data_IF_220615294380
#
_entry.id   IF_220615294380
#
_cell.length_a   1.000
_cell.length_b   1.000
_cell.length_c   1.000
_cell.angle_alpha   90.00
_cell.angle_beta   90.00
_cell.angle_gamma   90.00
#
_symmetry.space_group_name_H-M   'P 1'
#
loop_
_entity.id
_entity.type
_entity.pdbx_description
1 polymer ?
#
# COMPACT_ATOMS: atom_id res chain seq x y z
N UNK A 1 -0.79 -4.90 -29.84
CA UNK A 1 0.15 -4.46 -28.69
C UNK A 1 -1.06 -4.48 -27.56
N UNK A 2 -1.46 -5.88 -26.93
CA UNK A 2 -2.09 -6.47 -26.38
C UNK A 2 -2.77 -5.60 -24.84
N UNK A 3 -3.78 -4.77 -24.24
CA UNK A 3 -4.43 -4.21 -23.41
C UNK A 3 -4.31 -5.00 -21.98
N UNK A 4 -4.10 -6.13 -22.10
CA UNK A 4 -4.23 -7.31 -21.13
C UNK A 4 -3.08 -7.51 -20.04
N UNK A 5 -1.78 -6.30 -20.25
CA UNK A 5 -0.89 -6.24 -19.57
C UNK A 5 -1.80 -5.67 -18.40
N UNK A 6 -1.26 -6.14 -16.94
CA UNK A 6 -1.57 -5.75 -15.80
C UNK A 6 -3.23 -5.72 -15.03
N UNK A 7 -3.67 -6.73 -15.14
CA UNK A 7 -5.19 -7.56 -13.96
C UNK A 7 -4.54 -7.66 -12.84
N UNK A 8 -3.12 -6.55 -12.06
CA UNK A 8 -2.82 -7.69 -10.84
C UNK A 8 -3.57 -7.05 -10.06
N UNK A 9 -4.96 -7.09 -9.72
CA UNK A 9 -5.57 -6.99 -8.17
C UNK A 9 -5.24 -7.58 -7.33
N UNK A 10 -4.31 -7.98 -6.57
CA UNK A 10 -4.22 -8.41 -5.55
C UNK A 10 -4.83 -7.47 -4.57
N UNK A 11 -5.81 -7.55 -4.32
CA UNK A 11 -7.05 -6.98 -3.45
C UNK A 11 -6.75 -7.65 -2.29
N UNK A 12 -6.28 -7.58 -1.43
CA UNK A 12 -5.85 -8.06 -0.02
C UNK A 12 -7.34 -7.11 0.97
N UNK A 13 -8.83 -7.60 0.44
CA UNK A 13 -9.64 -6.64 1.13
C UNK A 13 -9.85 -7.71 2.52
N UNK A 14 -9.51 -7.09 3.63
CA UNK A 14 -10.20 -7.43 5.13
C UNK A 14 -11.77 -6.82 4.86
N UNK A 15 -12.37 -7.43 4.18
CA UNK A 15 -13.74 -7.69 4.00
C UNK A 15 -14.37 -7.96 5.55
N UNK A 16 -13.98 -7.28 6.75
CA UNK A 16 -15.13 -7.08 7.88
C UNK A 16 -16.33 -5.92 7.49
N UNK A 17 -17.20 -6.71 7.07
CA UNK A 17 -18.66 -6.35 6.77
C UNK A 17 -18.94 -4.94 6.71
N UNK A 18 -19.35 -4.41 5.75
CA UNK A 18 -20.15 -2.84 5.14
C UNK A 18 -21.09 -3.63 3.93
N UNK A 19 -22.13 -3.71 4.15
CA UNK A 19 -22.70 -3.54 2.72
C UNK A 19 -22.85 -2.72 2.03
N UNK A 20 -22.81 -2.59 0.85
CA UNK A 20 -22.82 -1.77 -0.24
C UNK A 20 -23.81 -0.67 -0.01
N UNK A 21 -23.73 0.80 -0.06
CA UNK A 21 -24.71 1.54 -0.79
C UNK A 21 -23.58 2.05 -1.87
N UNK A 22 -23.82 2.08 -2.75
CA UNK A 22 -23.91 2.98 -4.11
C UNK A 22 -24.44 4.31 -3.79
N UNK A 23 -23.48 5.51 -3.62
CA UNK A 23 -23.47 7.08 -3.80
C UNK A 23 -22.40 7.38 -4.73
N UNK A 24 -23.06 7.78 -5.87
CA UNK A 24 -22.03 8.38 -6.66
C UNK A 24 -21.60 9.71 -6.61
N UNK A 25 -19.97 9.06 -5.91
CA UNK A 25 -18.80 10.53 -5.76
C UNK A 25 -18.25 10.91 -7.27
N UNK A 26 -18.55 12.39 -7.21
CA UNK A 26 -18.43 12.97 -8.35
C UNK A 26 -16.88 12.79 -8.91
N UNK A 27 -16.31 12.68 -9.51
CA UNK A 27 -15.02 13.02 -9.74
C UNK A 27 -14.82 14.42 -9.35
N UNK A 28 -14.10 14.59 -8.36
CA UNK A 28 -13.26 15.60 -7.74
C UNK A 28 -11.52 16.19 -8.13
N UNK A 29 -11.69 16.76 -8.98
CA UNK A 29 -10.25 17.10 -9.42
C UNK A 29 -9.33 16.32 -8.27
N UNK A 30 -7.98 15.84 -8.99
CA UNK A 30 -6.74 15.60 -8.14
C UNK A 30 -5.88 16.73 -7.56
N UNK A 31 -6.41 17.71 -6.45
CA UNK A 31 -5.57 19.05 -5.81
C UNK A 31 -4.44 18.24 -5.42
N UNK A 32 -3.09 19.46 -4.79
CA UNK A 32 -2.12 19.22 -3.89
C UNK A 32 -2.90 18.82 -2.39
N UNK A 33 -3.04 17.29 -2.12
CA UNK A 33 -3.09 16.85 -0.75
C UNK A 33 -2.17 17.61 0.52
N UNK A 34 -2.97 18.67 1.13
CA UNK A 34 -2.78 19.05 2.14
C UNK A 34 -2.36 18.23 3.68
N UNK A 35 -1.72 17.43 3.39
CA UNK A 35 -1.74 16.60 5.12
C UNK A 35 -0.21 17.93 5.37
N UNK A 36 -0.25 17.91 6.90
CA UNK A 36 0.78 18.98 7.97
C UNK A 36 1.79 18.47 7.19
N UNK A 37 2.63 19.29 7.33
CA UNK A 37 4.12 18.75 6.77
C UNK A 37 4.83 17.38 7.64
N UNK A 38 4.74 17.65 9.16
CA UNK A 38 5.34 16.89 9.72
C UNK A 38 4.74 15.37 9.85
N UNK A 39 3.18 15.23 9.61
CA UNK A 39 2.29 14.31 9.29
C UNK A 39 2.63 13.31 8.16
N UNK A 40 3.08 14.02 7.06
CA UNK A 40 3.33 13.67 5.87
C UNK A 40 4.82 13.03 6.31
N UNK A 41 5.52 14.01 6.66
CA UNK A 41 7.43 13.20 6.59
C UNK A 41 7.34 11.65 7.22
N UNK A 42 6.56 11.72 8.32
CA UNK A 42 6.00 10.78 9.63
C UNK A 42 6.21 9.48 8.93
N UNK A 43 4.40 9.96 8.06
CA UNK A 43 3.57 9.03 7.31
C UNK A 43 4.68 7.90 5.74
N UNK A 44 5.15 9.28 5.42
CA UNK A 44 6.12 8.54 4.34
C UNK A 44 7.28 7.76 4.91
N UNK A 45 8.04 7.88 6.37
CA UNK A 45 8.73 7.70 7.14
C UNK A 45 8.33 5.75 7.13
N UNK A 46 7.17 6.16 7.52
CA UNK A 46 6.56 4.60 8.27
C UNK A 46 5.94 3.45 6.65
N UNK A 47 5.78 3.96 6.03
CA UNK A 47 5.83 3.17 4.22
C UNK A 47 6.82 2.57 3.87
N UNK A 48 7.78 3.58 3.82
CA UNK A 48 9.21 3.61 3.32
C UNK A 48 9.80 1.97 4.18
N UNK A 49 9.90 2.27 5.91
CA UNK A 49 10.51 1.02 6.43
C UNK A 49 9.29 -0.23 6.04
N UNK A 50 8.37 0.16 5.97
CA UNK A 50 7.35 -1.02 5.61
C UNK A 50 7.92 -1.92 4.66
N UNK A 51 8.07 -1.08 3.59
CA UNK A 51 8.49 -2.02 2.09
C UNK A 51 10.19 -2.46 2.68
N UNK A 52 11.20 -1.79 3.00
CA UNK A 52 12.33 -2.27 3.83
C UNK A 52 12.73 -3.68 4.41
N UNK A 53 11.50 -3.47 5.52
CA UNK A 53 11.27 -4.55 6.27
C UNK A 53 11.23 -5.90 5.70
N UNK A 54 9.93 -5.27 4.51
CA UNK A 54 9.96 -6.86 3.74
C UNK A 54 10.65 -7.43 3.24
N UNK A 55 11.37 -6.02 2.21
CA UNK A 55 12.55 -6.42 1.44
C UNK A 55 14.09 -7.40 2.18
N UNK A 56 13.85 -7.10 4.02
CA UNK A 56 14.50 -7.87 4.67
C UNK A 56 14.14 -9.65 5.24
N UNK A 57 13.22 -9.96 5.04
CA UNK A 57 12.21 -10.65 5.53
C UNK A 57 11.87 -10.58 6.91
N UNK A 58 11.53 -9.16 7.54
CA UNK A 58 11.88 -9.10 8.83
C UNK A 58 9.95 -8.34 8.45
N UNK A 59 9.05 -9.85 8.76
CA UNK A 59 7.93 -9.53 8.35
C UNK A 59 7.13 -9.30 10.04
N UNK A 60 7.87 -9.35 10.97
CA UNK A 60 7.44 -8.77 12.43
C UNK A 60 7.12 -7.36 12.16
N UNK A 61 8.62 -6.59 12.07
CA UNK A 61 8.99 -5.14 11.72
C UNK A 61 7.73 -4.59 11.00
N UNK A 62 7.76 -5.27 9.54
CA UNK A 62 6.50 -4.77 8.72
C UNK A 62 5.47 -4.82 9.36
N UNK A 63 4.73 -5.32 9.80
CA UNK A 63 3.47 -5.38 10.94
C UNK A 63 3.20 -4.73 12.24
N UNK A 64 4.49 -4.29 12.22
CA UNK A 64 4.35 -3.61 14.01
C UNK A 64 3.10 -2.09 13.99
N UNK A 65 3.37 -1.30 13.20
CA UNK A 65 2.68 -0.14 12.51
C UNK A 65 0.98 -0.51 12.18
N UNK A 66 0.70 -1.65 11.51
CA UNK A 66 -0.80 -2.11 11.75
C UNK A 66 -1.88 -1.74 12.71
N UNK A 67 -2.53 -1.53 12.31
CA UNK A 67 -3.82 -1.05 13.38
C UNK A 67 -4.47 -2.88 13.19
N UNK A 68 -5.17 -2.57 14.32
CA UNK A 68 -6.02 -4.05 14.72
C UNK A 68 -6.40 -5.13 14.03
N UNK A 69 -7.18 -4.21 12.89
CA UNK A 69 -7.62 -4.96 12.03
C UNK A 69 -7.16 -5.52 11.03
N UNK A 70 -5.92 -4.82 10.58
CA UNK A 70 -4.91 -5.14 9.22
C UNK A 70 -3.89 -6.24 10.31
N UNK A 71 -3.27 -6.14 11.44
CA UNK A 71 -2.68 -7.29 12.08
C UNK A 71 -3.80 -8.25 12.35
N UNK A 72 -4.98 -8.52 12.39
CA UNK A 72 -5.80 -9.85 12.57
C UNK A 72 -5.67 -10.30 11.38
N UNK A 73 -6.26 -9.64 10.33
CA UNK A 73 -6.00 -10.50 8.86
C UNK A 73 -4.97 -10.59 8.06
N UNK A 74 -3.74 -9.61 8.31
CA UNK A 74 -2.37 -9.31 7.34
C UNK A 74 -1.38 -9.47 8.73
N UNK A 75 -1.30 -10.68 9.72
CA UNK A 75 -0.13 -10.91 10.51
C UNK A 75 0.86 -11.13 9.48
N UNK A 76 1.96 -11.24 10.43
CA UNK A 76 3.27 -11.81 9.72
C UNK A 76 3.46 -12.88 8.78
N UNK A 77 3.28 -14.02 9.10
CA UNK A 77 2.89 -15.15 8.33
C UNK A 77 2.03 -15.07 6.90
N UNK A 78 1.07 -14.07 7.25
CA UNK A 78 0.30 -14.18 6.14
C UNK A 78 1.22 -13.04 5.37
N UNK A 79 1.41 -12.17 5.62
CA UNK A 79 2.26 -11.17 4.93
C UNK A 79 3.53 -11.50 4.05
N UNK A 80 3.90 -12.85 4.78
CA UNK A 80 5.33 -13.00 4.14
C UNK A 80 5.09 -14.07 3.11
N UNK A 81 3.49 -14.95 3.00
CA UNK A 81 2.99 -15.60 2.14
C UNK A 81 2.85 -14.61 0.79
N UNK A 82 2.12 -13.53 0.60
CA UNK A 82 1.61 -12.51 0.08
C UNK A 82 3.32 -11.63 -0.52
N UNK A 83 3.74 -11.15 0.08
CA UNK A 83 5.37 -11.17 -0.54
C UNK A 83 6.26 -12.08 -1.40
N UNK A 84 5.56 -13.40 -0.73
CA UNK A 84 6.57 -14.71 -1.70
C UNK A 84 5.69 -14.77 -3.22
N UNK A 85 4.33 -14.79 -3.02
CA UNK A 85 3.59 -14.73 -4.35
C UNK A 85 4.16 -13.65 -5.34
N UNK A 86 3.87 -12.25 -4.52
CA UNK A 86 4.33 -10.88 -5.35
C UNK A 86 6.11 -11.34 -5.72
N UNK A 87 6.96 -11.95 -5.56
CA UNK A 87 8.14 -12.31 -5.92
C UNK A 87 8.10 -13.23 -6.93
N UNK A 88 7.24 -14.44 -6.68
CA UNK A 88 6.82 -15.14 -7.68
C UNK A 88 6.39 -14.65 -9.53
N UNK A 89 5.61 -13.55 -8.67
CA UNK A 89 5.01 -13.08 -9.92
C UNK A 89 5.33 -11.79 -10.80
N UNK A 90 6.73 -11.44 -10.46
CA UNK A 90 7.25 -9.93 -10.22
C UNK A 90 9.03 -10.47 -10.29
N UNK A 91 8.94 -11.38 -9.88
CA UNK A 91 10.85 -11.69 -10.26
C UNK A 91 11.54 -11.11 -7.76
N UNK A 92 12.75 -10.61 -8.55
CA UNK A 92 12.84 -10.55 -7.20
C UNK A 92 13.17 -9.12 -6.80
N UNK A 93 12.59 -8.61 -5.54
CA UNK A 93 12.95 -6.82 -5.41
C UNK A 93 14.52 -6.48 -5.88
N UNK A 94 13.86 -5.29 -6.17
CA UNK A 94 15.18 -4.46 -7.16
C UNK A 94 15.64 -3.02 -5.54
N UNK A 95 14.40 -2.43 -5.49
CA UNK A 95 14.72 -1.25 -4.81
C UNK A 95 12.98 -0.37 -4.61
N UNK A 96 12.98 0.40 -3.81
CA UNK A 96 12.15 1.48 -3.84
C UNK A 96 12.64 2.48 -4.55
N UNK A 97 11.89 3.28 -5.95
CA UNK A 97 12.01 4.00 -6.66
C UNK A 97 11.52 5.55 -6.51
N UNK A 98 11.09 6.02 -5.10
CA UNK A 98 10.28 7.37 -5.00
C UNK A 98 9.40 6.92 -3.98
N UNK A 99 8.58 8.18 -3.44
CA UNK A 99 7.05 7.97 -2.79
C UNK A 99 6.62 9.03 -3.62
N UNK A 100 5.23 9.20 -3.16
CA UNK A 100 4.08 10.09 -3.41
C UNK A 100 3.14 9.86 -2.22
N UNK A 101 2.15 11.41 -1.86
CA UNK A 101 1.75 11.62 -1.05
C UNK A 101 -0.02 11.80 -1.49
N UNK A 102 -0.75 11.51 -1.02
CA UNK A 102 -2.18 11.78 -1.53
C UNK A 102 -3.10 11.35 -0.44
N UNK A 103 -4.50 12.06 -0.73
CA UNK A 103 -5.52 11.05 -0.21
C UNK A 103 -6.48 10.66 -1.13
N UNK A 104 -7.37 9.37 -0.33
CA UNK A 104 -8.16 8.68 -0.87
C UNK A 104 -9.27 8.60 -0.73
N UNK A 105 -10.69 9.12 -0.46
CA UNK A 105 -12.09 9.27 -0.41
C UNK A 105 -11.77 9.95 1.33
N UNK A 106 -10.83 10.49 1.74
CA UNK A 106 -10.78 11.64 2.87
C UNK A 106 -8.88 11.10 3.61
N UNK A 107 -8.62 9.92 3.33
CA UNK A 107 -7.94 8.72 3.83
C UNK A 107 -6.47 9.37 3.36
N UNK A 108 -5.45 9.51 4.19
CA UNK A 108 -3.83 9.61 3.64
C UNK A 108 -3.67 8.75 3.65
N UNK A 109 -3.22 8.82 2.22
CA UNK A 109 -2.26 7.37 1.41
C UNK A 109 -0.66 8.05 1.00
N UNK A 110 0.26 7.26 1.47
CA UNK A 110 1.45 6.94 0.39
C UNK A 110 1.82 6.24 -0.30
N UNK A 111 1.66 6.15 -1.36
CA UNK A 111 2.54 5.47 -2.53
C UNK A 111 4.11 4.95 -2.32
N UNK A 112 4.48 4.06 -1.95
CA UNK A 112 5.73 3.28 -2.22
C UNK A 112 6.02 2.94 -3.74
N UNK A 113 6.72 3.65 -4.67
CA UNK A 113 6.90 2.84 -5.90
C UNK A 113 8.14 1.85 -5.65
N UNK A 114 8.00 1.26 -6.05
CA UNK A 114 8.69 0.22 -5.99
C UNK A 114 9.41 -0.74 -7.64
N UNK A 115 10.53 -1.15 -7.62
CA UNK A 115 10.98 -2.27 -8.72
C UNK A 115 11.65 -3.45 -8.81
N UNK A 116 11.05 -4.34 -9.44
CA UNK A 116 11.47 -5.79 -9.65
C UNK A 116 11.85 -5.88 -10.97
N UNK A 117 12.12 -7.59 -10.98
CA UNK A 117 12.71 -7.87 -12.12
C UNK A 117 12.04 -8.10 -12.98
N UNK A 118 10.48 -7.92 -13.13
CA UNK A 118 9.33 -8.27 -14.12
C UNK A 118 8.62 -6.75 -14.05
N UNK A 119 8.64 -6.08 -13.41
CA UNK A 119 7.79 -4.89 -13.41
C UNK A 119 8.19 -3.90 -12.38
N UNK A 120 6.95 -2.72 -12.50
CA UNK A 120 7.15 -2.10 -11.44
C UNK A 120 5.96 -1.57 -10.37
N UNK A 121 5.80 -1.80 -9.48
CA UNK A 121 4.32 -1.47 -8.96
C UNK A 121 4.31 -0.30 -7.60
N UNK A 122 3.45 0.41 -6.83
CA UNK A 122 3.60 1.04 -5.64
C UNK A 122 2.65 0.26 -4.64
N UNK A 123 3.11 0.22 -3.45
CA UNK A 123 2.72 -0.16 -2.30
C UNK A 123 1.89 1.04 -1.60
N UNK A 124 0.54 0.89 -1.76
CA UNK A 124 -0.57 1.97 -1.70
C UNK A 124 -0.96 1.96 0.07
N UNK A 125 0.09 2.49 0.96
CA UNK A 125 -0.30 2.49 2.07
C UNK A 125 -1.16 3.53 2.61
N UNK A 126 -2.48 3.21 3.15
CA UNK A 126 -3.15 4.30 3.97
C UNK A 126 -3.46 4.09 5.77
N UNK A 127 -3.43 5.35 5.67
CA UNK A 127 -2.85 5.40 7.27
C UNK A 127 -4.37 5.93 8.19
N UNK A 128 -4.73 5.56 9.16
CA UNK A 128 -5.78 5.91 9.91
C UNK A 128 -5.65 7.28 11.33
N UNK A 129 -6.32 7.90 11.96
CA UNK A 129 -6.32 9.04 12.42
C UNK A 129 -5.03 8.70 13.32
N UNK A 130 -4.76 7.60 14.02
CA UNK A 130 -3.83 7.36 15.18
C UNK A 130 -2.64 7.00 13.99
N UNK A 131 -2.51 7.47 13.19
CA UNK A 131 -1.12 6.87 12.04
C UNK A 131 -0.87 5.81 12.16
N UNK A 132 -2.03 4.75 12.30
CA UNK A 132 -1.44 3.40 11.74
C UNK A 132 -1.89 3.02 10.67
N UNK A 133 -1.56 1.93 10.16
CA UNK A 133 -1.44 1.42 8.69
C UNK A 133 -2.97 0.80 8.70
N UNK A 134 -3.94 1.18 8.12
CA UNK A 134 -5.09 0.45 7.96
C UNK A 134 -5.57 -0.33 6.92
N UNK A 135 -4.91 0.10 5.51
CA UNK A 135 -4.62 -0.30 4.51
C UNK A 135 -3.26 -0.63 3.88
N UNK A 136 -3.46 -1.62 2.71
CA UNK A 136 -2.43 -1.85 2.21
C UNK A 136 -2.69 -2.20 0.46
N UNK A 137 -2.40 -2.08 -0.35
CA UNK A 137 -2.69 -2.79 -1.80
C UNK A 137 -1.45 -2.46 -2.69
N UNK A 138 -1.31 -3.52 -3.89
CA UNK A 138 -0.07 -3.54 -4.87
C UNK A 138 -1.09 -2.79 -5.52
N UNK A 139 -0.17 -1.90 -6.72
CA UNK A 139 -1.03 -0.94 -7.67
C UNK A 139 -0.24 -0.75 -8.43
N UNK A 140 -0.35 0.03 -10.33
CA UNK A 140 0.56 0.57 -10.61
C UNK A 140 1.09 1.75 -10.01
N UNK A 141 2.31 1.47 -10.62
CA UNK A 141 3.45 2.84 -10.06
C UNK A 141 2.31 4.38 -9.97
N UNK A 142 3.01 4.77 -9.10
CA UNK A 142 2.13 6.63 -8.67
C UNK A 142 3.28 7.20 -10.24
N UNK A 143 2.77 8.02 -10.71
CA UNK A 143 3.19 9.01 -11.52
C UNK A 143 4.04 10.39 -10.94
#
# INVERSE_FOLDING_TARGET
>A
MDKKMIAVVVVIAVVAGLPLLLKAVRSGASGPSTMAPDAEAASVALATELVSALSRGDFAAATAHFDGTMKAAMGPEKFRQVWADLGGELGAFKGQTGTKTGKKMGIDVVYVNCEFERGKVAFQVAFNNDRQISGLYVVPPAP
#
